data_IF_424269899670
#
_entry.id   IF_424269899670
#
_cell.length_a   1.000
_cell.length_b   1.000
_cell.length_c   1.000
_cell.angle_alpha   90.00
_cell.angle_beta   90.00
_cell.angle_gamma   90.00
#
_symmetry.space_group_name_H-M   'P 1'
#
loop_
_entity.id
_entity.type
_entity.pdbx_description
1 polymer ?
#
# COMPACT_ATOMS: atom_id res chain seq x y z
N UNK A 1 2.55 27.22 15.25
CA UNK A 1 3.39 26.79 14.14
C UNK A 1 3.84 25.67 15.40
N UNK A 2 3.79 24.13 14.71
CA UNK A 2 4.70 22.80 15.34
C UNK A 2 5.89 23.24 15.05
N UNK A 3 6.52 22.86 16.02
CA UNK A 3 8.26 22.89 16.41
C UNK A 3 8.75 22.00 15.33
N UNK A 4 9.28 22.01 14.35
CA UNK A 4 9.93 21.59 13.27
C UNK A 4 10.74 20.28 13.14
N UNK A 5 11.10 20.50 14.46
CA UNK A 5 11.95 19.12 15.23
C UNK A 5 11.25 18.09 15.71
N UNK A 6 9.32 18.10 15.58
CA UNK A 6 8.88 16.87 16.42
C UNK A 6 7.48 16.88 15.56
N UNK A 7 8.03 16.79 14.28
CA UNK A 7 6.58 16.24 13.19
C UNK A 7 6.89 14.43 13.36
N UNK A 8 5.77 14.09 13.78
CA UNK A 8 5.89 12.37 13.44
C UNK A 8 4.37 12.54 12.60
N UNK A 9 4.23 12.20 11.54
CA UNK A 9 2.92 11.94 11.33
C UNK A 9 2.52 11.09 11.50
N UNK A 10 1.02 10.86 12.28
CA UNK A 10 0.06 9.70 12.26
C UNK A 10 -0.26 8.59 11.23
N UNK A 11 -0.11 9.54 9.73
CA UNK A 11 -0.63 8.54 8.69
C UNK A 11 0.41 9.19 7.80
N UNK A 12 1.10 8.61 6.70
CA UNK A 12 1.53 8.98 5.73
C UNK A 12 0.06 8.30 3.99
N UNK A 13 0.28 9.38 3.44
CA UNK A 13 -0.09 9.11 1.77
C UNK A 13 0.76 8.95 0.76
N UNK A 14 0.64 7.63 0.18
CA UNK A 14 1.95 7.59 -1.01
C UNK A 14 0.79 7.64 -2.35
N UNK A 15 1.03 8.12 -3.11
CA UNK A 15 0.28 8.63 -5.05
C UNK A 15 1.26 7.44 -5.53
N UNK A 16 0.34 6.48 -5.68
CA UNK A 16 1.16 4.89 -6.51
C UNK A 16 0.08 4.94 -7.43
N UNK A 17 1.00 3.55 -8.44
CA UNK A 17 0.09 2.89 -9.63
C UNK A 17 0.08 1.38 -9.14
N UNK A 18 -0.63 0.68 -10.02
CA UNK A 18 -1.02 -0.26 -9.40
C UNK A 18 0.25 -1.29 -9.24
N UNK A 19 0.90 -0.95 -10.10
CA UNK A 19 2.43 -1.88 -9.45
C UNK A 19 2.56 -1.47 -8.09
N UNK A 20 3.46 -0.53 -8.03
CA UNK A 20 3.66 -0.11 -6.30
C UNK A 20 2.75 -0.74 -5.51
N UNK A 21 1.25 -0.87 -5.77
CA UNK A 21 0.19 -1.04 -4.96
C UNK A 21 0.51 -2.47 -4.64
N UNK A 22 0.69 -3.16 -5.65
CA UNK A 22 0.78 -4.32 -5.63
C UNK A 22 1.76 -4.70 -4.70
N UNK A 23 2.96 -4.20 -5.09
CA UNK A 23 4.24 -4.22 -3.66
C UNK A 23 4.17 -3.65 -2.67
N UNK A 24 3.63 -2.87 -1.78
CA UNK A 24 2.99 -2.46 -1.09
C UNK A 24 2.47 -3.31 -0.11
N UNK A 25 0.86 -3.82 -0.71
CA UNK A 25 0.47 -5.08 -0.22
C UNK A 25 1.32 -6.08 0.09
N UNK A 26 1.84 -6.61 -0.64
CA UNK A 26 2.47 -7.66 -0.01
C UNK A 26 4.07 -7.30 0.64
N UNK A 27 4.67 -6.71 1.01
CA UNK A 27 5.29 -6.03 1.96
C UNK A 27 4.61 -5.71 3.44
N UNK A 28 2.97 -4.93 3.38
CA UNK A 28 2.52 -4.65 4.40
C UNK A 28 2.36 -6.16 5.32
N UNK A 29 1.74 -7.48 4.12
CA UNK A 29 1.50 -8.79 4.61
C UNK A 29 2.75 -9.29 5.27
N UNK A 30 4.19 -9.06 5.08
CA UNK A 30 5.34 -9.91 4.81
C UNK A 30 5.66 -10.69 6.30
N UNK A 31 5.14 -10.12 7.54
CA UNK A 31 5.68 -10.30 9.04
C UNK A 31 4.56 -11.24 9.17
N UNK A 32 3.13 -11.40 8.94
CA UNK A 32 2.01 -11.60 9.80
C UNK A 32 1.28 -12.23 8.28
N UNK A 33 1.61 -12.11 7.48
CA UNK A 33 0.44 -13.20 5.93
C UNK A 33 -0.76 -12.54 6.16
N UNK A 34 -1.42 -11.21 6.79
CA UNK A 34 -2.61 -10.50 6.76
C UNK A 34 -3.20 -10.14 6.16
N UNK A 35 -3.90 -10.16 4.93
CA UNK A 35 -4.38 -9.64 4.25
C UNK A 35 -5.00 -8.27 5.03
N UNK A 36 -4.85 -6.79 4.69
CA UNK A 36 -5.19 -5.48 4.74
C UNK A 36 -6.48 -5.59 4.54
N UNK A 37 -7.50 -5.20 5.68
CA UNK A 37 -8.93 -4.88 5.86
C UNK A 37 -8.96 -3.50 4.74
N UNK A 38 -10.01 -3.54 3.59
CA UNK A 38 -9.85 -2.77 3.00
C UNK A 38 -11.44 -1.73 2.80
N UNK A 39 -11.41 -0.09 3.01
CA UNK A 39 -12.66 0.59 2.55
C UNK A 39 -12.58 1.10 1.71
N UNK A 40 -13.22 0.30 0.31
CA UNK A 40 -13.30 0.93 -1.07
C UNK A 40 -14.30 2.03 -1.13
N UNK A 41 -15.16 2.27 -0.04
CA UNK A 41 -16.17 3.06 -0.74
C UNK A 41 -16.35 4.21 0.48
N UNK A 42 -16.90 5.22 -0.32
CA UNK A 42 -17.26 6.60 0.33
C UNK A 42 -16.43 7.73 -0.38
N UNK A 43 -16.29 8.73 0.54
CA UNK A 43 -15.54 10.09 -0.13
C UNK A 43 -14.33 9.90 -0.21
N UNK A 44 -13.21 10.40 -1.07
CA UNK A 44 -12.06 10.28 -1.23
C UNK A 44 -11.51 10.59 0.60
N UNK A 45 -11.70 11.39 1.07
CA UNK A 45 -11.04 11.99 2.98
C UNK A 45 -11.76 10.93 3.66
N UNK A 46 -12.39 10.44 3.08
CA UNK A 46 -13.05 8.99 4.44
C UNK A 46 -11.65 8.24 4.43
N UNK A 47 -12.11 7.33 2.78
CA UNK A 47 -11.52 6.18 2.35
C UNK A 47 -9.70 6.57 2.80
N UNK A 48 -9.07 7.68 1.92
CA UNK A 48 -7.91 8.15 2.41
C UNK A 48 -6.95 8.52 4.15
N UNK A 49 -7.94 9.25 4.32
CA UNK A 49 -7.62 9.63 5.51
C UNK A 49 -8.24 9.51 7.21
N UNK A 50 -9.59 9.46 7.39
CA UNK A 50 -10.03 9.05 7.73
C UNK A 50 -10.71 7.15 8.34
N UNK A 51 -10.52 6.77 7.48
CA UNK A 51 -10.93 5.35 7.77
C UNK A 51 -9.61 4.38 8.43
N UNK A 52 -8.17 5.09 7.57
CA UNK A 52 -6.58 4.10 8.14
C UNK A 52 -6.50 5.02 9.50
N UNK A 53 -6.78 6.31 9.77
CA UNK A 53 -6.49 6.54 10.79
C UNK A 53 -7.20 6.21 12.47
N UNK A 54 -8.11 6.38 11.79
CA UNK A 54 -9.18 5.78 13.29
C UNK A 54 -8.95 4.12 13.18
N UNK A 55 -9.06 3.46 12.39
CA UNK A 55 -8.38 1.56 12.39
C UNK A 55 -7.19 0.92 12.61
N UNK A 56 -6.32 2.34 12.45
CA UNK A 56 -4.65 1.85 11.97
C UNK A 56 -4.50 0.98 11.19
N UNK A 57 -5.71 0.47 10.31
CA UNK A 57 -5.14 -0.25 9.13
C UNK A 57 -4.80 0.51 7.59
N UNK A 58 -3.70 -0.37 7.00
CA UNK A 58 -3.55 -0.11 5.58
C UNK A 58 -4.73 -0.11 4.86
N UNK A 59 -4.95 1.46 3.97
CA UNK A 59 -5.89 1.14 3.14
C UNK A 59 -5.38 1.54 1.52
N UNK A 60 -5.95 1.21 0.49
CA UNK A 60 -5.70 1.35 -0.62
C UNK A 60 -7.31 2.27 -1.28
N UNK A 61 -6.78 3.18 -1.90
CA UNK A 61 -8.33 3.90 -2.29
C UNK A 61 -7.68 4.22 -3.97
N UNK A 62 -8.50 3.70 -4.61
CA UNK A 62 -8.59 4.66 -5.78
C UNK A 62 -9.52 6.03 -6.13
N UNK A 63 -10.03 6.59 -4.90
CA UNK A 63 -10.28 7.68 -5.04
C UNK A 63 -12.23 7.63 -5.61
N UNK A 64 -12.71 8.59 -5.07
CA UNK A 64 -13.83 8.82 -5.52
C UNK A 64 -14.38 9.40 -6.82
N UNK A 65 -15.12 8.97 -7.65
CA UNK A 65 -15.46 9.18 -8.64
C UNK A 65 -15.80 10.67 -8.88
N UNK A 66 -16.28 11.46 -7.95
CA UNK A 66 -16.65 12.59 -8.08
C UNK A 66 -15.30 13.86 -7.51
N UNK A 67 -14.77 13.48 -6.46
CA UNK A 67 -13.46 13.96 -6.50
C UNK A 67 -12.43 14.07 -7.66
N UNK A 68 -12.72 12.58 -8.00
CA UNK A 68 -11.52 12.38 -8.83
C UNK A 68 -11.99 13.63 -10.07
N UNK A 69 -13.04 13.78 -10.96
CA UNK A 69 -13.54 14.31 -12.02
C UNK A 69 -13.44 15.59 -11.69
N UNK A 70 -13.44 16.49 -10.52
CA UNK A 70 -13.73 17.68 -9.71
C UNK A 70 -12.11 18.13 -9.78
N UNK A 71 -11.27 17.11 -9.82
CA UNK A 71 -10.18 17.96 -9.25
C UNK A 71 -9.03 17.51 -10.44
N UNK A 72 -9.59 16.77 -11.38
CA UNK A 72 -9.05 16.35 -12.95
C UNK A 72 -7.61 15.19 -12.50
N UNK A 73 -8.05 14.33 -12.04
CA UNK A 73 -6.97 13.33 -10.84
C UNK A 73 -6.67 12.31 -12.39
N UNK A 74 -5.32 12.12 -12.69
CA UNK A 74 -4.75 11.46 -13.64
C UNK A 74 -5.21 9.73 -13.25
N UNK A 75 -5.92 8.77 -13.75
CA UNK A 75 -6.05 7.63 -13.98
C UNK A 75 -5.50 6.50 -13.23
N UNK A 76 -4.26 6.31 -13.32
CA UNK A 76 -3.80 5.69 -13.24
C UNK A 76 -2.84 5.64 -11.42
N UNK A 77 -3.16 7.11 -11.06
CA UNK A 77 -2.65 7.46 -9.80
C UNK A 77 -4.01 6.69 -8.73
N UNK A 78 -3.44 5.79 -7.86
CA UNK A 78 -4.06 5.49 -6.39
C UNK A 78 -3.39 6.09 -4.82
N UNK A 79 -3.97 5.86 -3.91
CA UNK A 79 -3.74 6.34 -2.91
C UNK A 79 -3.56 5.09 -2.03
N UNK A 80 -2.12 4.83 -1.46
CA UNK A 80 -2.49 3.88 -0.48
C UNK A 80 -1.72 4.57 0.69
N UNK A 81 -2.54 4.32 1.91
CA UNK A 81 -2.73 5.06 3.33
C UNK A 81 -2.44 4.19 4.32
N UNK A 82 -0.85 4.62 4.92
CA UNK A 82 -0.03 3.86 5.60
C UNK A 82 -0.32 4.08 7.14
N UNK A 83 -0.53 4.05 7.95
CA UNK A 83 -0.41 4.40 10.07
C UNK A 83 0.98 3.82 9.86
N UNK A 84 1.74 5.67 10.35
CA UNK A 84 3.33 5.22 10.51
C UNK A 84 3.86 4.83 11.36
N UNK A 85 3.42 3.64 12.19
CA UNK A 85 3.47 2.39 12.87
C UNK A 85 4.48 1.39 12.12
N UNK A 86 3.27 1.02 10.86
CA UNK A 86 3.03 0.04 10.03
C UNK A 86 4.80 0.23 8.80
N UNK A 87 4.74 1.56 8.85
CA UNK A 87 5.88 1.98 7.81
C UNK A 87 7.52 1.55 7.77
N UNK A 88 7.66 1.40 9.48
CA UNK A 88 9.39 0.69 9.64
C UNK A 88 9.13 -1.20 9.34
N UNK A 89 7.67 -1.83 9.88
CA UNK A 89 7.82 -2.90 9.37
C UNK A 89 7.57 -3.39 7.55
N UNK A 90 7.09 -2.49 7.23
CA UNK A 90 7.26 -2.39 5.21
C UNK A 90 8.42 -2.60 5.04
N UNK A 91 9.60 -1.14 5.56
CA UNK A 91 10.82 -1.28 4.73
C UNK A 91 12.08 -1.94 5.03
N UNK A 92 11.22 -2.78 6.60
CA UNK A 92 12.46 -3.70 6.55
C UNK A 92 12.21 -5.03 6.42
N UNK A 93 10.80 -5.14 5.63
CA UNK A 93 10.63 -5.81 4.77
C UNK A 93 11.06 -6.16 3.33
N UNK A 94 11.65 -5.10 2.96
CA UNK A 94 12.18 -4.79 1.29
C UNK A 94 12.79 -5.86 1.19
N UNK A 95 14.41 -5.90 2.13
CA UNK A 95 15.22 -6.92 1.64
C UNK A 95 14.85 -7.99 1.93
N UNK A 96 14.02 -8.91 2.66
CA UNK A 96 13.72 -9.85 2.87
C UNK A 96 12.46 -10.79 1.69
N UNK A 97 11.67 -9.46 0.92
CA UNK A 97 10.63 -9.97 0.12
C UNK A 97 10.80 -10.45 -1.28
N UNK A 98 10.51 -10.92 -1.72
CA UNK A 98 10.42 -10.83 -3.80
C UNK A 98 9.62 -9.65 -3.96
N UNK A 99 8.62 -9.29 -3.36
CA UNK A 99 7.82 -8.17 -4.01
C UNK A 99 9.25 -6.65 -3.69
N UNK A 100 10.06 -7.02 -3.24
CA UNK A 100 11.48 -5.51 -2.67
C UNK A 100 12.65 -6.69 -3.59
N UNK A 101 13.79 -6.29 -2.53
CA UNK A 101 14.87 -7.31 -3.45
C UNK A 101 15.53 -8.14 -2.83
N UNK A 102 15.08 -9.02 -2.62
CA UNK A 102 15.11 -10.30 -2.66
C UNK A 102 15.19 -11.57 -3.38
N UNK A 103 16.16 -11.98 -3.68
CA UNK A 103 16.53 -12.78 -4.30
C UNK A 103 15.04 -14.27 -4.51
N UNK A 104 14.80 -14.55 -4.97
CA UNK A 104 13.68 -15.74 -5.50
C UNK A 104 14.73 -16.35 -5.07
N UNK A 105 13.56 -17.81 -4.35
CA UNK A 105 14.27 -19.48 -4.22
C UNK A 105 14.45 -20.14 -5.52
N UNK A 106 15.17 -20.93 -5.56
CA UNK A 106 14.79 -22.26 -6.92
C UNK A 106 13.82 -23.07 -6.89
N UNK A 107 12.98 -22.58 -5.86
CA UNK A 107 11.47 -23.34 -5.65
C UNK A 107 10.85 -22.84 -6.42
N UNK A 108 10.26 -21.36 -5.83
CA UNK A 108 9.67 -20.42 -6.10
C UNK A 108 10.08 -20.38 -7.81
N UNK A 109 11.18 -20.23 -8.21
CA UNK A 109 11.35 -19.97 -9.87
C UNK A 109 11.09 -21.53 -10.49
N UNK A 110 11.11 -22.40 -10.78
CA UNK A 110 10.61 -23.36 -10.95
C UNK A 110 9.14 -23.45 -10.81
N UNK A 111 8.16 -22.87 -9.34
CA UNK A 111 6.74 -22.74 -9.57
C UNK A 111 6.49 -22.07 -10.63
N UNK A 112 6.89 -20.90 -11.20
CA UNK A 112 6.59 -19.60 -11.78
C UNK A 112 6.84 -20.34 -12.77
N UNK A 113 7.86 -20.75 -13.53
CA UNK A 113 7.69 -21.24 -14.78
C UNK A 113 6.65 -22.57 -15.00
N UNK A 114 6.41 -23.03 -14.13
CA UNK A 114 5.36 -24.23 -14.26
C UNK A 114 3.82 -23.74 -14.34
N UNK A 115 3.52 -22.63 -14.10
CA UNK A 115 2.62 -21.79 -13.88
C UNK A 115 2.53 -21.03 -15.35
N UNK A 116 3.83 -20.58 -16.03
CA UNK A 116 3.64 -20.09 -17.13
C UNK A 116 3.47 -20.85 -18.14
N UNK A 117 4.11 -21.93 -18.08
CA UNK A 117 4.06 -22.62 -18.98
C UNK A 117 2.51 -23.64 -19.52
N UNK A 118 1.41 -23.34 -18.34
CA UNK A 118 0.34 -23.97 -18.19
C UNK A 118 -0.60 -23.10 -19.11
N UNK A 119 -0.30 -21.52 -19.48
CA UNK A 119 -1.03 -21.02 -20.40
C UNK A 119 -0.67 -20.83 -21.77
#
# INVERSE_FOLDING_TARGET
PVRKDLFQPDIVLFLINAEQASRLITLNQFWDGKTPSFEMRGAMCWSTITYPLVSGNFNLSVGDITARRMEGWDPDIMIASIPSERIKGIADAIDLSTAGLAKPSEEFERLTERMRSRR
#
